data_IF_601525686606
#
_entry.id   IF_601525686606
#
_cell.length_a   1.000
_cell.length_b   1.000
_cell.length_c   1.000
_cell.angle_alpha   90.00
_cell.angle_beta   90.00
_cell.angle_gamma   90.00
#
_symmetry.space_group_name_H-M   'P 1'
#
loop_
_entity.id
_entity.type
_entity.pdbx_description
1 polymer ?
#
# COMPACT_ATOMS: atom_id res chain seq x y z
N UNK A 1 -36.09 -5.81 -3.82
CA UNK A 1 -35.20 -6.10 -3.21
C UNK A 1 -33.76 -5.94 -4.01
N UNK A 2 -33.06 -5.04 -4.50
CA UNK A 2 -31.32 -5.16 -5.12
C UNK A 2 -30.23 -4.10 -4.16
N UNK A 3 -30.06 -5.54 -3.50
CA UNK A 3 -28.72 -5.28 -2.95
C UNK A 3 -27.50 -5.08 -3.85
N UNK A 4 -27.40 -3.59 -3.57
CA UNK A 4 -26.08 -3.39 -4.59
C UNK A 4 -24.92 -4.60 -4.02
N UNK A 5 -24.42 -5.31 -4.52
CA UNK A 5 -22.80 -5.44 -4.05
C UNK A 5 -22.19 -4.20 -4.03
N UNK A 6 -22.03 -3.41 -3.32
CA UNK A 6 -20.71 -2.44 -3.69
C UNK A 6 -19.80 -2.67 -2.86
N UNK A 7 -18.22 -3.66 -4.33
CA UNK A 7 -16.81 -4.42 -3.44
C UNK A 7 -16.88 -2.91 -2.62
N UNK A 8 -16.66 -3.74 -1.58
CA UNK A 8 -15.80 -2.77 -0.39
C UNK A 8 -14.26 -2.94 -0.70
N UNK A 9 -13.49 -1.92 -1.18
CA UNK A 9 -12.12 -2.00 -1.77
C UNK A 9 -11.85 -2.06 0.33
N UNK A 10 -11.72 -3.56 0.35
CA UNK A 10 -10.92 -3.48 1.61
C UNK A 10 -9.07 -2.70 1.48
N UNK A 11 -9.49 -1.58 2.02
CA UNK A 11 -8.34 -0.52 2.19
C UNK A 11 -7.07 -1.54 3.15
N UNK A 12 -7.26 -2.69 3.78
CA UNK A 12 -5.89 -3.50 4.61
C UNK A 12 -4.97 -3.94 3.47
N UNK A 13 -5.34 -4.26 2.23
CA UNK A 13 -4.25 -4.75 1.43
C UNK A 13 -3.29 -3.31 0.75
N UNK A 14 -3.43 -2.52 1.05
CA UNK A 14 -2.99 -1.47 -0.01
C UNK A 14 -1.87 -0.48 0.95
N UNK A 15 -0.70 -0.76 0.65
CA UNK A 15 0.28 -0.05 1.27
C UNK A 15 0.14 1.41 1.51
N UNK A 16 0.39 1.94 2.48
CA UNK A 16 0.17 3.88 2.91
C UNK A 16 1.55 4.35 1.73
N UNK A 17 1.24 5.34 1.20
CA UNK A 17 2.65 5.74 0.47
C UNK A 17 2.56 6.88 1.27
N UNK A 18 3.94 7.38 2.12
CA UNK A 18 3.93 8.70 2.52
C UNK A 18 3.72 9.58 1.48
N UNK A 19 3.52 11.16 1.49
CA UNK A 19 3.98 12.50 1.00
C UNK A 19 5.42 12.49 0.90
N UNK A 20 5.87 12.92 -0.46
CA UNK A 20 6.93 13.12 -0.83
C UNK A 20 7.78 14.44 0.14
N UNK A 21 7.12 15.80 0.72
CA UNK A 21 6.84 16.74 1.17
C UNK A 21 6.52 16.48 3.00
N UNK A 22 6.38 15.29 3.44
CA UNK A 22 5.34 15.36 4.35
C UNK A 22 7.29 15.91 5.50
N UNK A 23 6.06 17.58 6.06
CA UNK A 23 6.86 17.79 7.38
C UNK A 23 7.06 16.55 8.37
N UNK A 24 6.08 15.99 8.32
CA UNK A 24 6.30 14.81 9.53
C UNK A 24 6.66 13.57 8.74
N UNK A 25 8.06 13.46 9.68
CA UNK A 25 8.75 12.41 9.59
C UNK A 25 7.51 10.88 9.73
N UNK A 26 7.82 10.02 8.50
CA UNK A 26 7.11 8.99 9.09
C UNK A 26 8.04 8.31 9.80
N UNK A 27 6.64 7.51 10.94
CA UNK A 27 8.15 6.32 11.79
C UNK A 27 8.11 5.18 10.79
N UNK A 28 9.42 5.01 11.49
CA UNK A 28 9.35 3.11 10.82
C UNK A 28 8.85 2.56 10.14
N UNK A 29 7.79 2.27 11.21
CA UNK A 29 6.66 1.79 11.38
C UNK A 29 6.08 1.62 9.96
N UNK A 30 5.54 3.07 9.80
CA UNK A 30 4.99 3.27 8.59
C UNK A 30 5.50 2.70 7.22
N UNK A 31 6.42 2.83 6.90
CA UNK A 31 8.14 2.29 6.18
C UNK A 31 8.52 0.98 6.15
N UNK A 32 7.14 -0.18 6.32
CA UNK A 32 7.08 -1.71 6.39
C UNK A 32 8.08 -2.16 4.95
N UNK A 33 8.18 -2.07 4.22
CA UNK A 33 8.86 -2.21 2.49
C UNK A 33 10.14 -1.82 3.11
N UNK A 34 10.69 -1.09 3.88
CA UNK A 34 12.30 -1.43 4.13
C UNK A 34 13.01 -2.56 4.70
N UNK A 35 14.07 -2.57 4.33
CA UNK A 35 14.55 -4.08 4.88
C UNK A 35 15.23 -3.26 6.39
N UNK A 36 15.44 -4.62 6.98
CA UNK A 36 16.09 -3.81 8.86
C UNK A 36 17.03 -3.21 8.42
N UNK A 37 17.73 -3.47 8.03
CA UNK A 37 19.16 -2.24 7.31
C UNK A 37 19.18 -1.04 7.19
N UNK A 38 17.96 -0.65 5.87
CA UNK A 38 17.25 0.04 5.64
C UNK A 38 16.81 0.90 6.97
N UNK A 39 15.62 0.17 7.94
CA UNK A 39 14.64 0.70 8.61
C UNK A 39 16.12 1.35 9.65
N UNK A 40 16.99 0.31 10.34
CA UNK A 40 17.64 0.97 11.12
C UNK A 40 18.56 2.41 10.72
N UNK A 41 19.02 2.28 9.37
CA UNK A 41 19.93 3.89 8.86
C UNK A 41 18.34 4.64 8.98
N UNK A 42 17.37 4.78 8.53
CA UNK A 42 16.05 5.31 8.64
C UNK A 42 16.58 5.97 10.11
N UNK A 43 16.22 5.38 11.40
CA UNK A 43 16.30 5.83 12.83
C UNK A 43 17.51 6.59 13.04
N UNK A 44 18.64 5.67 12.66
CA UNK A 44 19.69 6.96 12.82
C UNK A 44 19.81 8.20 12.48
N UNK A 45 19.47 8.36 11.18
CA UNK A 45 19.28 9.59 10.19
C UNK A 45 18.36 10.23 10.88
N UNK A 46 17.13 9.91 11.34
CA UNK A 46 16.12 10.66 12.14
C UNK A 46 16.78 11.22 13.25
N UNK A 47 17.20 10.06 14.20
CA UNK A 47 17.60 10.61 15.72
C UNK A 47 18.64 11.32 15.56
N UNK A 48 20.03 11.33 14.61
CA UNK A 48 20.76 12.38 14.33
C UNK A 48 20.53 13.84 13.99
N UNK A 49 19.21 13.62 13.04
CA UNK A 49 18.56 15.18 12.82
C UNK A 49 17.65 15.76 13.62
N UNK A 50 16.89 14.91 14.78
CA UNK A 50 16.71 15.54 15.76
C UNK A 50 17.60 16.30 16.86
N UNK A 51 18.74 15.63 17.16
CA UNK A 51 19.59 15.70 17.82
C UNK A 51 20.26 17.25 17.86
N UNK A 52 20.67 16.98 16.20
CA UNK A 52 21.26 18.62 15.63
C UNK A 52 20.35 19.88 15.37
N UNK A 53 18.84 19.91 15.56
CA UNK A 53 17.82 20.38 15.73
C UNK A 53 17.30 20.87 17.20
N UNK A 54 18.17 20.14 18.17
CA UNK A 54 18.15 20.40 19.49
C UNK A 54 19.11 20.47 20.42
N UNK A 55 20.44 20.30 19.61
CA UNK A 55 21.45 20.23 20.29
C UNK A 55 22.78 20.74 19.52
N UNK A 56 24.32 21.11 19.89
CA UNK A 56 25.13 21.07 19.20
C UNK A 56 26.34 20.94 20.04
N UNK A 57 26.42 18.87 19.39
CA UNK A 57 27.28 17.88 20.69
C UNK A 57 26.37 17.84 21.59
N UNK A 58 27.00 18.03 22.81
CA UNK A 58 26.03 18.19 23.94
C UNK A 58 25.45 19.10 24.72
N UNK A 59 25.66 20.08 23.95
CA UNK A 59 24.98 21.68 24.58
C UNK A 59 23.72 21.67 24.07
N UNK A 60 22.42 22.38 24.41
CA UNK A 60 21.18 22.54 23.89
C UNK A 60 21.36 23.97 22.90
N UNK A 61 20.27 23.96 22.02
CA UNK A 61 20.63 25.42 21.61
C UNK A 61 20.28 26.60 22.66
N UNK A 62 19.18 26.47 23.36
CA UNK A 62 18.67 27.43 24.50
C UNK A 62 19.82 28.14 25.34
N UNK A 63 20.50 27.27 25.30
CA UNK A 63 21.93 27.97 26.37
C UNK A 63 22.90 29.01 25.47
N UNK A 64 22.75 29.22 23.92
CA UNK A 64 23.81 29.38 23.34
C UNK A 64 23.34 30.54 22.41
N UNK A 65 24.00 31.77 22.74
CA UNK A 65 23.45 32.56 21.59
C UNK A 65 24.39 32.65 20.12
N UNK A 66 23.14 32.40 19.20
CA UNK A 66 23.61 31.88 17.95
C UNK A 66 24.90 32.59 17.28
N UNK A 67 25.10 34.14 18.03
CA UNK A 67 26.10 35.29 17.12
C UNK A 67 27.56 34.73 17.76
N UNK A 68 27.32 34.05 19.21
CA UNK A 68 28.79 33.83 19.98
C UNK A 68 29.40 32.76 19.25
N UNK A 69 29.17 31.86 18.09
CA UNK A 69 29.62 30.50 17.86
C UNK A 69 31.08 29.66 17.94
N UNK A 70 31.45 29.68 18.75
CA UNK A 70 32.37 29.17 19.00
C UNK A 70 32.95 27.71 19.40
N UNK A 71 33.68 26.57 18.75
CA UNK A 71 33.95 25.68 18.42
C UNK A 71 34.05 24.89 19.81
N UNK A 72 33.17 23.72 20.07
CA UNK A 72 33.62 22.90 21.40
C UNK A 72 34.88 22.17 21.37
N UNK A 73 35.88 22.74 22.17
CA UNK A 73 37.07 22.08 22.61
C UNK A 73 37.18 20.67 22.66
N UNK A 74 37.80 19.90 21.59
CA UNK A 74 38.15 18.23 21.66
C UNK A 74 36.78 17.43 21.07
N UNK A 75 35.80 18.41 20.51
CA UNK A 75 35.11 17.67 19.86
C UNK A 75 34.91 17.92 17.98
N UNK A 76 35.20 16.31 17.59
CA UNK A 76 35.18 16.40 16.13
C UNK A 76 33.61 16.55 15.25
N UNK A 77 32.40 16.79 16.24
CA UNK A 77 31.24 16.78 15.44
C UNK A 77 30.72 17.95 15.61
N UNK A 78 30.38 18.83 14.65
CA UNK A 78 29.65 19.86 14.34
C UNK A 78 29.80 21.20 15.01
N UNK A 79 31.14 21.24 14.70
CA UNK A 79 31.80 22.65 15.32
C UNK A 79 31.16 23.90 14.92
N UNK A 80 30.77 24.23 13.65
CA UNK A 80 30.24 25.10 13.02
C UNK A 80 29.06 25.32 12.50
N UNK A 81 28.29 26.71 12.44
CA UNK A 81 26.79 26.37 12.27
C UNK A 81 27.08 26.14 10.86
N UNK A 82 27.56 25.87 9.88
CA UNK A 82 27.62 25.43 8.51
C UNK A 82 27.46 24.18 8.49
N UNK A 83 28.57 23.56 9.32
CA UNK A 83 28.55 22.04 10.00
C UNK A 83 27.42 21.33 10.14
N UNK A 84 26.65 21.84 11.18
CA UNK A 84 25.32 21.47 11.82
C UNK A 84 24.32 21.40 10.74
N UNK A 85 24.19 22.59 9.54
CA UNK A 85 23.15 22.70 8.67
C UNK A 85 23.87 21.68 7.49
N UNK A 86 25.00 21.24 7.20
CA UNK A 86 25.19 20.49 6.22
C UNK A 86 24.93 19.36 6.59
N UNK A 87 25.34 18.76 7.57
CA UNK A 87 24.87 17.51 8.59
C UNK A 87 23.29 17.28 8.20
N UNK A 88 22.45 18.48 8.95
CA UNK A 88 21.20 18.14 9.00
C UNK A 88 20.21 17.78 7.62
N UNK A 89 21.14 18.49 6.20
CA UNK A 89 20.48 18.40 5.29
C UNK A 89 21.24 17.93 4.61
N UNK A 90 22.40 16.98 4.72
CA UNK A 90 22.18 15.51 4.46
C UNK A 90 21.76 13.84 5.38
N UNK A 91 20.98 14.12 6.63
CA UNK A 91 20.18 13.64 6.87
C UNK A 91 18.47 13.61 6.39
N UNK A 92 18.36 14.58 6.24
CA UNK A 92 16.86 14.63 5.07
C UNK A 92 17.18 14.27 4.23
N UNK A 93 18.02 14.46 3.28
CA UNK A 93 18.43 13.96 1.95
C UNK A 93 18.30 12.24 2.45
N UNK A 94 18.95 11.90 3.21
CA UNK A 94 19.20 10.33 3.13
C UNK A 94 17.86 9.36 3.80
N UNK A 95 17.49 10.52 4.58
CA UNK A 95 15.70 9.98 4.98
C UNK A 95 14.77 10.18 3.89
N UNK A 96 14.73 11.05 2.93
CA UNK A 96 14.08 11.26 1.71
C UNK A 96 14.57 9.94 0.83
N UNK A 97 15.81 9.00 0.69
CA UNK A 97 15.94 8.41 -0.20
C UNK A 97 15.04 7.18 0.13
N UNK A 98 15.30 6.74 1.41
CA UNK A 98 14.85 5.49 1.72
C UNK A 98 13.23 5.64 1.71
N UNK A 99 12.57 7.03 2.32
CA UNK A 99 10.67 7.11 1.85
C UNK A 99 11.15 6.82 0.37
N UNK A 100 11.65 7.13 -0.78
CA UNK A 100 11.79 7.30 -2.13
C UNK A 100 11.62 5.41 -2.44
N UNK A 101 12.79 4.77 -1.69
CA UNK A 101 12.93 3.24 -1.80
C UNK A 101 11.50 2.79 -1.31
N UNK A 102 11.33 2.97 -0.27
CA UNK A 102 9.71 2.81 0.31
C UNK A 102 8.67 2.77 -0.64
N UNK A 103 8.28 3.71 -1.34
CA UNK A 103 7.16 4.55 -2.12
C UNK A 103 7.11 3.24 -3.34
N UNK A 104 8.74 3.35 -4.17
CA UNK A 104 8.82 2.68 -5.38
C UNK A 104 7.93 0.89 -5.22
N UNK A 105 8.93 0.18 -3.75
CA UNK A 105 8.06 -0.75 -3.65
C UNK A 105 6.80 -1.07 -2.78
N UNK A 106 6.22 0.33 -2.59
CA UNK A 106 4.59 0.24 -2.47
C UNK A 106 4.04 0.12 -3.50
N UNK A 107 4.38 0.82 -4.76
CA UNK A 107 3.72 1.59 -5.50
C UNK A 107 3.47 -0.12 -6.18
N UNK A 108 4.72 -0.92 -6.52
CA UNK A 108 4.85 -2.03 -7.56
C UNK A 108 3.87 -2.84 -6.50
N UNK A 109 3.73 -3.37 -5.38
CA UNK A 109 3.14 -4.10 -4.74
C UNK A 109 1.54 -3.76 -4.83
N UNK A 110 1.42 -2.70 -4.39
CA UNK A 110 0.01 -2.26 -4.61
C UNK A 110 -0.32 -2.12 -6.49
N UNK A 111 0.23 -2.37 -6.94
CA UNK A 111 -0.30 -2.85 -8.92
C UNK A 111 -0.30 -4.23 -8.84
N UNK A 112 0.35 -4.68 -8.46
CA UNK A 112 0.41 -6.33 -8.11
C UNK A 112 -0.82 -6.55 -7.67
N UNK A 113 -0.96 -6.39 -6.37
CA UNK A 113 -2.63 -6.59 -5.72
C UNK A 113 -4.08 -5.92 -6.37
N UNK A 114 -3.66 -4.97 -7.13
CA UNK A 114 -4.82 -4.59 -7.96
C UNK A 114 -4.27 -5.65 -9.55
N UNK A 115 -3.86 -6.06 -9.88
CA UNK A 115 -3.67 -6.54 -11.21
C UNK A 115 -4.37 -8.10 -10.68
N UNK A 116 -3.83 -8.69 -9.61
CA UNK A 116 -4.39 -9.94 -8.78
C UNK A 116 -6.11 -9.91 -8.63
N UNK A 117 -6.50 -8.94 -7.94
CA UNK A 117 -7.72 -8.64 -7.85
C UNK A 117 -8.72 -8.33 -9.25
N UNK A 118 -8.12 -7.71 -10.32
CA UNK A 118 -9.19 -7.67 -11.02
C UNK A 118 -9.32 -9.47 -12.26
N UNK A 119 -8.29 -10.06 -12.23
CA UNK A 119 -8.24 -11.53 -12.88
C UNK A 119 -9.33 -12.60 -11.73
N UNK A 120 -8.93 -12.14 -10.54
CA UNK A 120 -9.74 -12.78 -9.82
C UNK A 120 -11.52 -12.44 -9.96
N UNK A 121 -11.66 -11.17 -10.48
CA UNK A 121 -13.24 -10.25 -10.69
C UNK A 121 -13.54 -11.15 -11.78
N UNK A 122 -12.81 -11.21 -13.16
CA UNK A 122 -12.88 -12.03 -14.21
C UNK A 122 -13.28 -12.81 -14.31
N UNK A 123 -12.42 -13.96 -13.49
CA UNK A 123 -12.78 -15.35 -13.05
C UNK A 123 -14.35 -15.38 -12.10
N UNK A 124 -14.67 -14.70 -11.63
CA UNK A 124 -15.86 -14.70 -10.63
C UNK A 124 -16.98 -14.37 -11.75
N UNK A 125 -16.65 -13.89 -12.81
CA UNK A 125 -17.48 -13.09 -13.45
C UNK A 125 -18.04 -14.29 -15.01
N UNK A 126 -16.79 -14.96 -15.14
CA UNK A 126 -16.98 -15.70 -16.51
C UNK A 126 -17.44 -17.52 -15.19
N UNK A 127 -17.49 -17.63 -14.14
CA UNK A 127 -18.16 -18.54 -13.65
C UNK A 127 -19.52 -18.03 -13.76
N UNK A 128 -19.80 -17.16 -13.06
CA UNK A 128 -21.34 -17.01 -13.16
C UNK A 128 -22.10 -16.87 -14.10
N UNK A 129 -21.67 -16.33 -15.35
CA UNK A 129 -21.55 -16.83 -16.82
C UNK A 129 -21.91 -18.58 -17.13
N UNK A 130 -21.51 -19.34 -16.60
CA UNK A 130 -21.22 -20.65 -16.98
C UNK A 130 -22.45 -21.37 -16.55
N UNK A 131 -22.64 -20.77 -15.16
CA UNK A 131 -23.50 -21.31 -14.32
C UNK A 131 -25.11 -20.87 -14.75
N UNK A 132 -25.43 -19.88 -15.23
CA UNK A 132 -26.52 -19.04 -16.01
C UNK A 132 -26.40 -19.92 -17.19
N UNK A 133 -25.90 -20.05 -17.85
CA UNK A 133 -25.68 -20.50 -19.02
C UNK A 133 -26.16 -22.21 -19.13
N UNK A 134 -25.92 -23.07 -17.66
CA UNK A 134 -26.04 -24.37 -17.48
C UNK A 134 -27.09 -24.50 -17.07
N UNK A 135 -27.48 -23.55 -16.42
CA UNK A 135 -28.93 -23.53 -15.93
C UNK A 135 -29.95 -23.16 -17.09
N UNK A 136 -29.83 -22.22 -18.13
CA UNK A 136 -30.44 -21.97 -19.03
C UNK A 136 -31.13 -23.52 -20.53
N UNK A 137 -29.93 -23.92 -20.01
CA UNK A 137 -29.95 -25.92 -20.76
C UNK A 137 -30.73 -26.59 -20.04
N UNK A 138 -30.42 -26.43 -18.76
CA UNK A 138 -30.88 -27.08 -18.05
C UNK A 138 -32.98 -27.49 -17.98
N UNK A 139 -33.08 -25.96 -18.17
CA UNK A 139 -34.67 -25.77 -18.36
C UNK A 139 -35.03 -26.07 -19.68
N UNK A 140 -34.23 -25.89 -20.70
CA UNK A 140 -34.57 -26.02 -22.42
C UNK A 140 -34.53 -27.51 -22.47
N UNK A 141 -33.46 -28.52 -22.04
CA UNK A 141 -34.30 -29.67 -21.39
C UNK A 141 -34.84 -30.07 -21.19
N UNK A 142 -35.75 -29.62 -20.09
CA UNK A 142 -36.35 -30.15 -18.69
C UNK A 142 -37.84 -29.74 -20.16
N UNK A 143 -37.83 -28.92 -21.18
CA UNK A 143 -39.21 -28.36 -21.62
C UNK A 143 -39.54 -29.37 -22.70
N UNK A 144 -38.04 -29.88 -23.36
CA UNK A 144 -37.75 -30.42 -24.14
C UNK A 144 -38.82 -31.97 -23.97
N UNK A 145 -38.38 -32.14 -22.79
CA UNK A 145 -38.34 -33.86 -21.97
C UNK A 145 -40.24 -33.69 -21.98
N UNK A 146 -40.49 -32.53 -21.39
CA UNK A 146 -42.09 -32.57 -21.41
C UNK A 146 -42.86 -32.06 -22.46
N UNK A 147 -42.39 -31.46 -23.25
CA UNK A 147 -43.17 -31.51 -24.58
C UNK A 147 -42.93 -33.10 -25.51
N UNK A 148 -42.09 -33.60 -25.18
CA UNK A 148 -41.80 -35.22 -25.87
C UNK A 148 -42.57 -36.05 -25.40
N UNK A 149 -42.63 -36.06 -23.56
CA UNK A 149 -43.67 -36.43 -23.32
C UNK A 149 -45.46 -36.18 -23.85
N UNK A 150 -45.83 -35.27 -23.73
CA UNK A 150 -46.81 -34.76 -24.08
C UNK A 150 -47.61 -35.12 -25.41
N UNK A 151 -46.60 -35.36 -26.82
CA UNK A 151 -46.52 -35.95 -27.46
C UNK A 151 -46.78 -37.29 -27.81
N UNK A 152 -46.13 -37.92 -26.88
CA UNK A 152 -45.95 -39.05 -27.00
C UNK A 152 -47.65 -39.77 -26.24
N UNK A 153 -48.00 -38.64 -25.24
CA UNK A 153 -49.09 -39.32 -24.44
C UNK A 153 -50.69 -38.84 -25.80
N UNK A 154 -50.66 -38.18 -26.24
CA UNK A 154 -51.60 -37.30 -27.35
C UNK A 154 -51.75 -38.67 -28.44
N UNK A 155 -50.74 -39.08 -28.75
CA UNK A 155 -50.42 -40.41 -29.76
C UNK A 155 -51.28 -41.66 -29.56
N UNK A 156 -50.92 -41.42 -27.87
CA UNK A 156 -51.42 -43.25 -27.09
C UNK A 156 -53.12 -43.22 -27.41
N UNK A 157 -53.91 -41.83 -27.29
CA UNK A 157 -55.12 -41.41 -27.37
C UNK A 157 -55.36 -41.25 -28.33
N UNK A 158 -54.71 -41.19 -29.68
CA UNK A 158 -55.54 -41.89 -30.97
C UNK A 158 -55.50 -42.98 -31.56
N UNK A 159 -54.40 -43.34 -30.88
CA UNK A 159 -54.95 -45.40 -30.89
C UNK A 159 -55.90 -46.15 -30.31
N UNK A 160 -56.86 -45.51 -29.64
CA UNK A 160 -58.06 -46.42 -29.13
C UNK A 160 -59.31 -45.98 -29.72
#
# INVERSE_FOLDING_TARGET
MTTTGSTIMNFADTIPIPGRNSLLWPRASALSLLGQYEITRYDHKKSLFEHIQRYRGSQEWNQVDASEYTPLINTRRYTTRTSLQGAAQGCRMAMVELICIHNARAVAQNRAVQAQQQIEKEEEEEWARAIVAIKAKQERDADEYSQSQAANRMRLWERR
#
